data_IF_618885186586
#
_entry.id   IF_618885186586
#
_cell.length_a   1.000
_cell.length_b   1.000
_cell.length_c   1.000
_cell.angle_alpha   90.00
_cell.angle_beta   90.00
_cell.angle_gamma   90.00
#
_symmetry.space_group_name_H-M   'P 1'
#
loop_
_entity.id
_entity.type
_entity.pdbx_description
1 polymer ?
#
# COMPACT_ATOMS: atom_id res chain seq x y z
N UNK A 1 -9.57 -0.69 -24.11
CA UNK A 1 -8.30 -0.62 -23.62
C UNK A 1 -8.78 -1.55 -22.41
N UNK A 2 -7.45 -2.01 -22.43
CA UNK A 2 -7.50 -3.05 -20.78
C UNK A 2 -7.70 -2.22 -19.34
N UNK A 3 -7.92 -2.59 -18.46
CA UNK A 3 -7.80 -1.68 -17.02
C UNK A 3 -6.70 -1.61 -16.78
N UNK A 4 -6.21 -0.32 -16.40
CA UNK A 4 -4.56 -0.27 -16.06
C UNK A 4 -4.51 -1.33 -14.24
N UNK A 5 -3.71 -2.25 -14.06
CA UNK A 5 -3.15 -2.67 -13.01
C UNK A 5 -3.02 -1.64 -11.87
N UNK A 6 -3.73 -1.82 -10.47
CA UNK A 6 -2.88 -1.07 -9.81
C UNK A 6 -2.71 -1.69 -8.12
N UNK A 7 -1.60 -2.23 -8.03
CA UNK A 7 -1.21 -2.55 -6.47
C UNK A 7 -0.96 -1.44 -5.41
N UNK A 8 -2.53 -1.17 -4.84
CA UNK A 8 -2.15 -0.54 -3.66
C UNK A 8 -1.63 -1.40 -2.07
N UNK A 9 -0.56 -0.71 -1.40
CA UNK A 9 -0.06 -1.00 -0.14
C UNK A 9 -0.78 -0.35 1.00
N UNK A 10 -1.48 -1.37 1.47
CA UNK A 10 -2.42 -0.92 2.79
C UNK A 10 -1.46 -1.00 3.77
N UNK A 11 -1.81 -0.49 5.09
CA UNK A 11 -1.40 -0.62 6.53
C UNK A 11 -0.43 0.40 6.66
N UNK A 12 0.18 0.37 8.02
CA UNK A 12 0.91 1.46 9.03
C UNK A 12 2.50 1.49 8.25
N UNK A 13 2.60 2.65 8.48
CA UNK A 13 4.02 3.35 7.87
C UNK A 13 5.22 2.36 8.88
N UNK A 14 6.41 2.32 8.32
CA UNK A 14 7.51 1.31 8.83
C UNK A 14 7.43 -0.19 8.94
N UNK A 15 6.54 -0.26 7.85
CA UNK A 15 5.93 -1.65 7.46
C UNK A 15 7.09 -2.24 6.38
N UNK A 16 7.97 -1.81 5.50
CA UNK A 16 9.14 -1.84 4.56
C UNK A 16 8.19 -1.88 3.09
N UNK A 17 7.16 -1.39 3.14
CA UNK A 17 6.56 -0.47 1.90
C UNK A 17 7.24 -0.09 0.74
N UNK A 18 8.37 0.80 1.36
CA UNK A 18 9.13 1.65 0.36
C UNK A 18 10.08 0.31 -0.18
N UNK A 19 10.36 -0.48 0.42
CA UNK A 19 11.63 -1.76 -0.22
C UNK A 19 10.87 -2.68 -1.61
N UNK A 20 9.93 -2.63 -0.62
CA UNK A 20 8.95 -3.70 -1.46
C UNK A 20 8.29 -2.81 -2.61
N UNK A 21 7.66 -1.88 -2.78
CA UNK A 21 7.92 -1.24 -3.67
C UNK A 21 9.08 -0.81 -4.85
N UNK A 22 10.11 -0.79 -4.40
CA UNK A 22 11.23 -0.67 -5.28
C UNK A 22 11.76 -1.59 -5.74
N UNK A 23 11.77 -3.00 -5.15
CA UNK A 23 12.05 -4.03 -5.58
C UNK A 23 11.20 -4.44 -7.04
N UNK A 24 9.77 -4.17 -6.63
CA UNK A 24 8.86 -4.05 -7.68
C UNK A 24 8.85 -3.55 -8.88
N UNK A 25 9.24 -1.72 -8.44
CA UNK A 25 9.89 -1.09 -9.67
C UNK A 25 11.27 -1.73 -10.81
N UNK A 26 11.33 -2.61 -10.12
CA UNK A 26 12.65 -3.35 -11.49
C UNK A 26 12.25 -4.46 -12.16
N UNK A 27 11.01 -4.91 -12.02
CA UNK A 27 9.95 -5.65 -12.67
C UNK A 27 9.59 -5.00 -13.99
N UNK A 28 9.62 -5.31 -15.42
CA UNK A 28 9.17 -4.45 -16.50
C UNK A 28 7.89 -4.02 -16.87
N UNK A 29 7.55 -3.02 -16.55
CA UNK A 29 6.12 -2.57 -17.33
C UNK A 29 5.50 -1.98 -15.94
N UNK A 30 6.03 -2.48 -14.19
CA UNK A 30 5.60 -1.84 -13.53
C UNK A 30 6.56 -0.63 -12.81
N UNK A 31 5.74 0.06 -12.40
CA UNK A 31 6.11 1.61 -11.57
C UNK A 31 6.01 1.73 -10.38
N UNK A 32 6.62 2.19 -9.22
CA UNK A 32 5.93 2.17 -7.93
C UNK A 32 6.06 3.98 -7.79
N UNK A 33 5.10 4.30 -7.59
CA UNK A 33 4.94 5.72 -6.78
C UNK A 33 5.40 6.25 -5.98
N UNK A 34 5.51 5.92 -4.43
CA UNK A 34 5.88 6.12 -3.73
C UNK A 34 4.60 6.44 -3.12
N UNK A 35 4.46 6.99 -1.52
CA UNK A 35 3.35 7.49 -1.33
C UNK A 35 2.70 8.54 -1.86
N UNK A 36 1.98 8.50 -3.19
CA UNK A 36 1.60 9.46 -4.19
C UNK A 36 0.32 10.08 -3.36
N UNK A 37 -0.57 9.50 -2.37
CA UNK A 37 -1.50 10.30 -1.35
C UNK A 37 -0.92 11.75 -0.90
N UNK A 38 0.47 11.99 -0.27
CA UNK A 38 1.48 12.76 -0.58
C UNK A 38 1.54 13.96 -1.41
N UNK A 39 1.34 13.73 -2.43
CA UNK A 39 2.22 14.13 -4.10
C UNK A 39 2.02 15.54 -3.48
N UNK A 40 0.68 15.82 -4.01
CA UNK A 40 -0.05 17.41 -3.67
C UNK A 40 0.91 18.57 -2.30
N UNK A 41 0.65 17.82 -1.09
CA UNK A 41 0.84 18.29 -0.14
C UNK A 41 2.58 18.43 -0.22
N UNK A 42 3.50 17.67 -0.62
CA UNK A 42 5.17 18.33 -0.78
C UNK A 42 5.38 18.69 -1.82
N UNK A 43 4.70 18.77 -3.01
CA UNK A 43 4.50 19.46 -3.88
C UNK A 43 4.68 21.18 -3.94
N UNK A 44 3.32 21.15 -3.62
CA UNK A 44 3.07 23.22 -3.47
C UNK A 44 2.37 23.18 -2.01
N UNK A 45 2.12 22.23 -1.32
CA UNK A 45 1.38 22.26 0.39
C UNK A 45 3.13 22.84 1.18
N UNK A 46 2.47 22.41 2.40
CA UNK A 46 2.87 22.52 3.60
C UNK A 46 4.19 21.41 3.93
N UNK A 47 3.72 20.03 3.05
CA UNK A 47 5.03 18.88 3.62
C UNK A 47 6.80 19.12 3.34
N UNK A 48 7.18 18.76 4.20
CA UNK A 48 8.18 18.39 4.35
C UNK A 48 9.14 17.64 3.88
N UNK A 49 8.53 16.61 3.05
CA UNK A 49 9.02 15.75 1.91
C UNK A 49 9.36 15.99 0.55
N UNK A 50 9.94 17.48 0.31
CA UNK A 50 9.46 17.48 -1.42
C UNK A 50 10.94 17.14 -2.51
N UNK A 51 11.55 16.14 -2.32
CA UNK A 51 12.13 15.70 -2.92
C UNK A 51 11.45 14.36 -3.48
N UNK A 52 10.97 14.19 -4.97
CA UNK A 52 11.48 12.96 -5.83
C UNK A 52 12.72 11.99 -5.59
N UNK A 53 12.77 10.73 -5.59
CA UNK A 53 13.39 9.35 -5.69
C UNK A 53 13.89 9.66 -6.91
N UNK A 54 14.43 10.36 -7.44
CA UNK A 54 15.46 10.62 -8.54
C UNK A 54 16.26 11.78 -8.16
N UNK A 55 16.06 12.51 -6.98
CA UNK A 55 16.66 13.83 -5.99
C UNK A 55 16.59 15.36 -6.36
N UNK A 56 15.25 15.32 -7.76
CA UNK A 56 14.94 16.83 -7.53
C UNK A 56 13.73 17.14 -7.28
N UNK A 57 13.51 18.29 -6.71
CA UNK A 57 12.36 18.75 -6.68
C UNK A 57 11.23 18.06 -7.69
N UNK A 58 9.61 17.52 -6.58
CA UNK A 58 8.54 16.85 -7.41
C UNK A 58 8.27 18.14 -8.08
N UNK A 59 8.26 19.12 -8.13
CA UNK A 59 7.86 19.99 -9.10
C UNK A 59 8.83 20.25 -10.38
N UNK A 60 9.87 19.90 -10.01
CA UNK A 60 11.14 20.21 -11.26
C UNK A 60 11.16 18.94 -11.50
N UNK A 61 10.69 17.51 -11.29
CA UNK A 61 10.45 16.33 -11.80
C UNK A 61 10.13 15.92 -12.98
N UNK A 62 10.83 15.76 -14.14
CA UNK A 62 10.36 15.94 -15.17
C UNK A 62 8.54 14.75 -15.57
N UNK A 63 8.63 13.55 -14.34
CA UNK A 63 7.27 12.67 -14.27
C UNK A 63 6.49 13.52 -13.59
N UNK A 64 6.57 14.38 -12.43
CA UNK A 64 5.39 14.75 -11.77
C UNK A 64 4.96 15.75 -11.74
N UNK A 65 5.95 17.01 -12.36
CA UNK A 65 5.91 18.03 -13.49
C UNK A 65 4.04 18.16 -13.88
N UNK A 66 4.22 17.00 -14.73
CA UNK A 66 3.24 16.55 -15.55
C UNK A 66 1.97 15.80 -14.80
N UNK A 67 1.97 15.68 -13.80
CA UNK A 67 1.02 14.85 -12.89
C UNK A 67 0.48 15.71 -12.33
N UNK A 68 0.97 16.76 -11.63
CA UNK A 68 0.67 17.83 -10.69
C UNK A 68 -0.39 18.97 -11.29
N UNK A 69 0.19 18.39 -12.61
CA UNK A 69 -0.82 19.89 -13.45
C UNK A 69 -2.52 19.12 -13.77
N UNK A 70 -2.92 17.61 -13.73
CA UNK A 70 -3.81 16.84 -13.59
C UNK A 70 -5.44 17.24 -12.76
N UNK A 71 -6.19 17.38 -13.31
CA UNK A 71 -7.10 17.93 -12.30
C UNK A 71 -7.36 19.37 -12.20
N UNK A 72 -6.13 20.40 -12.69
CA UNK A 72 -5.99 21.89 -12.36
C UNK A 72 -7.77 22.40 -13.20
N UNK A 73 -8.41 23.52 -12.48
CA UNK A 73 -9.44 23.97 -13.06
C UNK A 73 -8.53 25.31 -14.18
N UNK A 74 -9.66 25.68 -14.89
CA UNK A 74 -9.54 26.75 -15.64
C UNK A 74 -8.70 28.01 -14.96
N UNK A 75 -7.33 28.28 -15.23
CA UNK A 75 -6.85 29.71 -14.45
C UNK A 75 -6.65 29.15 -12.93
N UNK A 76 -6.56 28.08 -12.26
CA UNK A 76 -6.20 27.69 -11.17
C UNK A 76 -4.68 27.83 -10.68
N UNK A 77 -4.29 28.67 -9.58
CA UNK A 77 -2.95 28.33 -9.40
C UNK A 77 -2.79 27.05 -9.05
N UNK A 78 -1.20 26.14 -9.36
CA UNK A 78 -0.85 24.89 -8.89
C UNK A 78 -0.75 25.18 -7.12
N UNK A 79 -0.44 25.92 -6.61
CA UNK A 79 -0.65 25.65 -5.02
C UNK A 79 -2.41 25.84 -4.43
N UNK A 80 -2.92 26.63 -5.24
CA UNK A 80 -4.70 26.21 -5.23
C UNK A 80 -5.44 25.26 -5.75
N UNK A 81 -4.51 24.57 -6.82
CA UNK A 81 -4.94 22.96 -6.72
C UNK A 81 -4.65 22.01 -6.16
N UNK A 82 -3.42 22.28 -5.56
CA UNK A 82 -2.48 21.53 -4.36
C UNK A 82 -3.55 21.48 -2.99
N UNK A 83 -3.93 22.80 -2.97
CA UNK A 83 -4.93 22.98 -1.74
C UNK A 83 -5.99 22.13 -1.47
N UNK A 84 -6.73 22.22 -2.55
CA UNK A 84 -8.30 22.01 -3.23
C UNK A 84 -8.10 20.45 -3.07
N UNK A 85 -6.79 19.63 -3.64
CA UNK A 85 -6.94 18.17 -3.88
C UNK A 85 -6.39 17.95 -2.19
N UNK A 86 -5.74 18.16 -1.24
CA UNK A 86 -5.68 18.21 0.01
C UNK A 86 -6.73 17.99 0.95
N UNK A 87 -7.16 19.30 0.83
CA UNK A 87 -8.57 19.02 1.30
C UNK A 87 -9.47 18.16 1.64
N UNK A 88 -9.73 17.76 -0.19
CA UNK A 88 -10.55 16.70 -0.29
C UNK A 88 -10.24 15.46 0.23
N UNK A 89 -8.86 15.02 0.04
CA UNK A 89 -8.63 13.82 0.36
C UNK A 89 -8.32 13.85 2.22
N UNK A 90 -8.41 14.80 2.66
CA UNK A 90 -8.46 15.20 4.33
C UNK A 90 -9.88 15.00 4.36
N UNK A 91 -10.74 15.28 3.90
CA UNK A 91 -12.34 15.09 4.00
C UNK A 91 -13.20 14.07 3.70
N UNK A 92 -12.31 13.16 2.25
CA UNK A 92 -13.40 11.64 2.14
C UNK A 92 -11.73 10.51 2.47
N UNK A 93 -10.80 10.43 2.53
CA UNK A 93 -10.33 9.52 2.59
C UNK A 93 -9.11 9.07 3.81
N UNK A 94 -9.58 9.79 4.86
CA UNK A 94 -8.48 9.52 6.19
C UNK A 94 -8.89 8.18 6.17
N UNK A 95 -8.23 7.25 7.50
CA UNK A 95 -8.56 6.17 7.79
C UNK A 95 -10.13 6.02 8.33
N UNK A 96 -9.99 6.90 9.23
CA UNK A 96 -11.48 7.46 10.22
C UNK A 96 -12.78 7.06 9.19
N UNK A 97 -12.38 6.96 8.04
CA UNK A 97 -13.42 7.48 6.74
C UNK A 97 -13.28 6.20 5.93
N UNK A 98 -13.11 5.12 6.73
CA UNK A 98 -12.50 3.68 5.48
C UNK A 98 -13.98 3.00 5.54
N UNK A 99 -14.57 2.96 6.96
CA UNK A 99 -15.80 2.02 7.37
C UNK A 99 -17.21 3.07 6.25
N UNK A 100 -17.29 4.15 6.10
CA UNK A 100 -18.10 5.13 5.08
C UNK A 100 -17.85 5.01 3.68
N UNK A 101 -16.34 4.96 3.88
CA UNK A 101 -16.71 4.16 1.93
C UNK A 101 -17.10 3.30 1.94
N UNK A 102 -16.20 2.25 2.26
CA UNK A 102 -16.79 0.52 1.91
C UNK A 102 -18.16 0.05 2.21
N UNK A 103 -19.12 1.57 2.43
CA UNK A 103 -20.59 1.14 2.67
C UNK A 103 -21.76 1.94 1.83
N UNK A 104 -20.77 2.66 0.78
CA UNK A 104 -20.89 3.49 -0.15
C UNK A 104 -21.60 2.93 -1.38
N UNK A 105 -22.26 1.95 -1.98
CA UNK A 105 -21.97 1.30 -3.53
C UNK A 105 -22.02 2.34 -4.26
N UNK A 106 -22.19 3.74 -4.02
CA UNK A 106 -22.07 4.77 -4.66
C UNK A 106 -21.67 6.13 -3.96
N UNK A 107 -20.45 6.23 -5.02
CA UNK A 107 -19.60 7.96 -4.22
C UNK A 107 -20.33 8.87 -3.89
N UNK A 108 -20.27 9.56 -2.86
CA UNK A 108 -20.76 10.81 -3.07
C UNK A 108 -19.94 11.78 -3.50
N UNK A 109 -20.49 12.74 -4.07
CA UNK A 109 -19.69 13.90 -5.23
C UNK A 109 -18.26 14.31 -5.12
N UNK A 110 -18.09 14.40 -3.54
CA UNK A 110 -16.35 14.69 -3.24
C UNK A 110 -15.36 13.62 -3.28
N UNK A 111 -16.02 12.05 -3.54
CA UNK A 111 -15.49 10.95 -3.63
C UNK A 111 -15.47 10.67 -5.05
N UNK A 112 -16.02 11.03 -5.43
CA UNK A 112 -16.45 10.80 -7.18
C UNK A 112 -15.45 11.49 -7.69
N UNK A 113 -14.99 12.87 -7.28
CA UNK A 113 -14.33 13.49 -7.52
C UNK A 113 -12.97 13.53 -7.52
N UNK A 114 -12.54 12.73 -6.25
CA UNK A 114 -11.27 12.25 -5.85
C UNK A 114 -11.14 11.06 -6.79
N UNK A 115 -11.86 9.91 -7.14
CA UNK A 115 -11.68 9.15 -8.05
C UNK A 115 -11.19 9.16 -8.90
N UNK A 116 -11.83 10.68 -9.40
CA UNK A 116 -11.73 11.14 -10.95
C UNK A 116 -10.02 11.77 -11.07
N UNK A 117 -10.29 12.19 -10.05
CA UNK A 117 -8.31 12.61 -9.74
C UNK A 117 -7.63 11.90 -9.87
N UNK A 118 -7.88 10.77 -8.66
CA UNK A 118 -6.50 9.78 -9.25
C UNK A 118 -6.98 8.10 -10.53
N UNK A 119 -7.93 8.61 -11.05
CA UNK A 119 -7.88 7.92 -12.17
C UNK A 119 -6.60 8.85 -13.39
N UNK A 120 -6.89 9.80 -13.47
CA UNK A 120 -6.18 10.76 -14.12
C UNK A 120 -4.76 10.61 -13.92
N UNK A 121 -4.86 10.68 -12.89
CA UNK A 121 -3.52 10.26 -11.77
C UNK A 121 -2.32 9.36 -12.24
N UNK A 122 -3.40 8.20 -11.93
CA UNK A 122 -2.51 6.77 -12.55
C UNK A 122 -2.52 6.88 -13.71
N UNK A 123 -3.61 7.20 -14.58
CA UNK A 123 -3.26 7.52 -16.41
C UNK A 123 -1.92 8.05 -16.96
N UNK A 124 -1.63 9.15 -16.19
CA UNK A 124 -0.43 9.99 -16.62
C UNK A 124 0.27 9.40 -16.32
N UNK A 125 0.98 8.90 -15.30
CA UNK A 125 1.80 8.18 -14.63
C UNK A 125 2.24 7.10 -15.44
N UNK A 126 0.98 6.08 -16.39
CA UNK A 126 1.45 5.28 -17.01
C UNK A 126 1.71 5.50 -18.10
N UNK A 127 1.60 6.43 -18.69
CA UNK A 127 1.40 6.95 -20.03
C UNK A 127 3.14 7.55 -20.00
N UNK A 128 3.06 8.43 -19.03
CA UNK A 128 4.84 8.95 -19.06
C UNK A 128 5.66 7.83 -18.76
N UNK A 129 5.55 6.68 -18.03
CA UNK A 129 6.30 5.71 -17.70
C UNK A 129 6.42 4.44 -18.91
N UNK A 130 5.32 4.29 -19.27
CA UNK A 130 4.94 2.89 -20.49
C UNK A 130 4.68 1.87 -19.74
N UNK A 131 4.14 2.02 -18.05
CA UNK A 131 4.09 1.33 -17.55
C UNK A 131 2.83 0.89 -17.22
N UNK A 132 2.15 -0.34 -17.05
CA UNK A 132 0.79 -1.15 -17.28
C UNK A 132 0.56 -1.80 -15.93
N UNK A 133 1.54 -1.68 -14.76
CA UNK A 133 1.48 -1.63 -13.52
C UNK A 133 1.64 -0.53 -12.50
N UNK A 134 1.06 0.01 -11.60
CA UNK A 134 1.19 1.24 -10.67
C UNK A 134 1.68 0.30 -9.57
N UNK A 135 2.56 0.85 -8.93
CA UNK A 135 2.63 0.01 -7.31
C UNK A 135 2.39 1.32 -6.51
N UNK A 136 0.99 1.36 -5.79
CA UNK A 136 1.00 2.47 -4.90
C UNK A 136 1.23 2.15 -3.30
N UNK A 137 1.87 2.68 -2.78
CA UNK A 137 2.22 2.70 -1.45
C UNK A 137 1.83 3.81 -0.29
N UNK A 138 0.77 4.00 -0.81
CA UNK A 138 -0.19 5.83 0.02
C UNK A 138 -0.46 4.99 1.20
N UNK A 139 -0.68 4.22 1.92
CA UNK A 139 -1.35 2.86 3.32
C UNK A 139 -2.42 3.47 3.51
N UNK A 140 -3.42 4.73 3.00
CA UNK A 140 -4.99 4.67 3.66
C UNK A 140 -5.62 3.36 3.61
N UNK A 141 -6.44 3.18 4.22
CA UNK A 141 -7.05 1.83 4.35
C UNK A 141 -8.35 2.42 3.67
N UNK A 142 -8.78 4.14 3.48
CA UNK A 142 -9.99 4.77 2.97
C UNK A 142 -9.62 4.76 1.98
N UNK A 143 -8.91 5.03 1.11
CA UNK A 143 -8.25 5.32 -0.49
C UNK A 143 -8.20 3.63 -0.79
N UNK A 144 -7.43 3.29 -0.44
CA UNK A 144 -7.77 1.59 -1.11
C UNK A 144 -8.96 1.06 -1.06
N UNK A 145 -10.20 1.64 -0.19
CA UNK A 145 -11.52 1.25 -0.17
C UNK A 145 -12.15 1.83 -1.13
N UNK A 146 -11.91 3.18 -1.91
CA UNK A 146 -12.38 3.78 -2.92
C UNK A 146 -11.74 3.36 -4.16
N UNK A 147 -10.81 2.83 -4.03
CA UNK A 147 -10.14 2.04 -5.45
C UNK A 147 -11.33 1.14 -6.57
N UNK A 148 -12.23 0.30 -5.89
CA UNK A 148 -13.27 -0.10 -7.20
C UNK A 148 -13.94 0.99 -7.98
N UNK A 149 -14.26 2.58 -7.27
CA UNK A 149 -14.67 3.42 -8.06
C UNK A 149 -14.08 4.28 -8.57
N UNK A 150 -12.39 3.74 -9.02
CA UNK A 150 -11.20 4.35 -9.61
C UNK A 150 -11.30 3.86 -11.19
N UNK A 151 -12.74 4.95 -12.33
CA UNK A 151 -12.55 4.34 -13.17
C UNK A 151 -11.73 3.95 -14.36
N UNK A 152 -11.46 2.63 -15.04
CA UNK A 152 -10.35 2.35 -15.90
C UNK A 152 -8.91 1.43 -15.36
N UNK A 153 -9.12 1.14 -13.92
CA UNK A 153 -8.11 0.52 -13.31
C UNK A 153 -8.40 -0.81 -13.13
N UNK A 154 -7.64 -1.66 -12.66
CA UNK A 154 -8.54 -2.97 -12.08
C UNK A 154 -7.29 -3.13 -10.65
N UNK A 155 -8.00 -3.19 -9.52
CA UNK A 155 -7.28 -2.92 -8.00
C UNK A 155 -6.75 -4.26 -7.79
N UNK A 156 -5.74 -3.74 -7.39
CA UNK A 156 -4.96 -5.24 -6.12
C UNK A 156 -4.18 -4.76 -5.17
N UNK A 157 -4.60 -5.30 -4.05
CA UNK A 157 -4.49 -5.32 -2.86
C UNK A 157 -3.52 -5.81 -1.72
N UNK A 158 -1.84 -5.31 -1.26
CA UNK A 158 -1.43 -5.51 -0.25
C UNK A 158 -1.64 -5.29 0.53
N UNK A 159 -2.25 -5.94 2.23
CA UNK A 159 -2.24 -5.46 3.40
C UNK A 159 -0.78 -6.23 3.75
N UNK A 160 0.16 -4.98 4.13
CA UNK A 160 1.74 -5.05 4.68
C UNK A 160 1.55 -4.68 5.98
N UNK A 161 2.24 -5.61 7.00
CA UNK A 161 2.12 -5.63 8.56
C UNK A 161 3.33 -5.73 8.83
N UNK A 162 3.80 -5.38 9.63
CA UNK A 162 5.34 -5.36 10.54
C UNK A 162 4.88 -5.71 12.06
N UNK A 163 6.31 -5.72 12.92
CA UNK A 163 6.14 -6.77 14.13
C UNK A 163 5.95 -5.13 14.92
N UNK A 164 4.47 -4.54 15.75
CA UNK A 164 4.07 -3.75 16.43
C UNK A 164 5.35 -2.88 17.15
N UNK A 165 6.46 -3.93 17.67
CA UNK A 165 7.30 -3.14 19.02
C UNK A 165 8.41 -2.68 17.83
N UNK A 166 8.90 -3.07 16.34
CA UNK A 166 9.66 -3.19 15.51
C UNK A 166 9.42 -1.51 14.74
N UNK A 167 7.55 -1.53 15.15
CA UNK A 167 7.28 0.01 14.03
C UNK A 167 7.44 0.87 15.70
N UNK A 168 7.04 0.65 16.34
CA UNK A 168 7.10 1.53 17.37
C UNK A 168 8.44 1.92 17.50
N UNK A 169 9.17 1.09 18.04
CA UNK A 169 11.13 1.54 18.00
C UNK A 169 11.06 2.30 16.81
N UNK A 170 10.93 1.97 15.74
CA UNK A 170 11.59 2.98 14.47
C UNK A 170 11.08 4.66 14.50
N UNK A 171 9.66 4.65 15.01
CA UNK A 171 9.21 5.58 15.80
C UNK A 171 9.72 6.90 16.31
N UNK A 172 10.65 5.79 17.75
CA UNK A 172 11.25 6.49 18.55
C UNK A 172 12.60 7.02 17.69
N UNK A 173 13.10 6.78 16.39
CA UNK A 173 14.22 7.21 16.00
C UNK A 173 14.33 8.55 15.11
N UNK A 174 14.81 9.68 15.62
CA UNK A 174 14.45 11.17 14.58
C UNK A 174 15.17 10.51 13.00
N UNK A 175 14.27 10.99 11.98
CA UNK A 175 15.23 11.01 10.63
C UNK A 175 14.56 12.45 10.22
N UNK A 176 15.50 12.82 8.97
CA UNK A 176 15.06 13.67 8.60
C UNK A 176 13.30 14.67 8.41
N UNK A 177 12.68 13.69 7.82
CA UNK A 177 11.29 13.98 7.62
C UNK A 177 10.15 13.82 8.60
N UNK A 178 10.26 13.06 9.71
CA UNK A 178 9.64 12.54 10.43
C UNK A 178 9.88 12.92 12.00
N UNK A 179 9.20 13.90 12.98
CA UNK A 179 8.49 13.62 13.60
C UNK A 179 8.67 12.45 14.92
N UNK A 180 9.04 12.52 15.48
CA UNK A 180 9.19 11.63 16.39
C UNK A 180 7.84 10.92 17.11
N UNK A 181 7.34 9.99 17.32
CA UNK A 181 6.36 9.26 17.69
C UNK A 181 6.27 8.39 19.38
N UNK A 182 5.40 9.05 20.36
CA UNK A 182 5.09 7.87 21.49
C UNK A 182 4.64 6.50 20.51
N UNK A 183 5.18 5.54 21.14
CA UNK A 183 4.93 4.47 21.52
C UNK A 183 3.78 3.80 21.54
N UNK A 184 3.05 4.57 22.25
CA UNK A 184 1.77 3.88 22.88
C UNK A 184 0.66 4.66 21.45
N UNK A 185 0.90 6.08 20.65
CA UNK A 185 0.53 6.65 19.54
C UNK A 185 0.83 6.05 18.42
N UNK A 186 1.89 5.47 18.11
CA UNK A 186 2.59 4.81 17.27
C UNK A 186 1.76 2.76 16.92
N UNK A 187 1.09 2.74 18.25
CA UNK A 187 0.64 1.37 18.53
C UNK A 187 -1.06 1.99 18.10
N UNK A 188 -1.34 2.70 18.41
CA UNK A 188 -2.55 3.26 18.50
C UNK A 188 -3.31 3.20 16.42
N UNK A 189 -2.39 4.08 16.33
CA UNK A 189 -2.51 4.25 14.44
C UNK A 189 -2.17 2.48 13.87
N UNK A 190 -1.23 1.59 14.22
CA UNK A 190 -0.75 0.24 13.65
C UNK A 190 -2.03 -0.43 14.25
N UNK A 191 -2.55 -0.38 15.01
CA UNK A 191 -3.81 -1.19 15.41
C UNK A 191 -5.23 -0.65 14.58
N UNK A 192 -5.21 0.66 14.24
CA UNK A 192 -6.45 1.14 13.32
C UNK A 192 -6.32 1.14 12.11
N UNK A 193 -5.11 1.55 11.63
CA UNK A 193 -4.53 1.21 9.86
C UNK A 193 -4.87 0.01 10.16
N UNK A 194 -4.23 -1.27 10.19
CA UNK A 194 -3.94 -2.61 10.08
C UNK A 194 -5.82 -3.58 10.61
N UNK A 195 -6.81 -3.15 11.43
CA UNK A 195 -8.22 -3.12 11.63
C UNK A 195 -8.78 -2.84 10.33
N UNK A 196 -8.60 -1.23 9.83
CA UNK A 196 -8.91 -0.92 8.42
C UNK A 196 -8.74 -1.66 7.26
N UNK A 197 -7.43 -1.88 7.21
CA UNK A 197 -6.67 -2.88 6.27
C UNK A 197 -7.64 -4.01 5.74
N UNK A 198 -7.62 -4.99 6.81
CA UNK A 198 -8.64 -6.23 7.11
C UNK A 198 -9.89 -6.18 6.56
N UNK A 199 -10.81 -4.81 7.00
CA UNK A 199 -11.59 -4.49 6.34
C UNK A 199 -12.01 -4.65 4.87
N UNK A 200 -10.59 -3.88 4.25
CA UNK A 200 -10.93 -3.66 2.84
C UNK A 200 -10.35 -4.64 1.86
N UNK A 201 -9.31 -5.77 2.30
CA UNK A 201 -8.79 -6.62 2.04
C UNK A 201 -10.05 -7.73 2.00
N UNK A 202 -10.81 -7.98 2.95
CA UNK A 202 -12.12 -9.11 3.31
C UNK A 202 -13.06 -8.89 2.47
N UNK A 203 -12.97 -7.78 1.48
CA UNK A 203 -13.87 -7.49 0.58
C UNK A 203 -13.63 -7.84 -0.75
N UNK A 204 -12.55 -8.22 -1.17
CA UNK A 204 -11.53 -8.27 -2.22
C UNK A 204 -10.59 -9.64 -1.88
N UNK A 205 -11.04 -10.58 -1.22
CA UNK A 205 -10.17 -11.63 -1.28
C UNK A 205 -9.38 -11.85 -1.89
N UNK A 206 -9.41 -12.30 -3.25
CA UNK A 206 -9.07 -13.09 -4.64
C UNK A 206 -8.39 -11.68 -5.29
N UNK A 207 -8.17 -10.92 -4.75
CA UNK A 207 -7.40 -9.29 -5.54
C UNK A 207 -6.56 -8.75 -4.07
N UNK A 208 -6.36 -9.76 -2.92
CA UNK A 208 -5.67 -9.49 -1.86
C UNK A 208 -4.57 -10.08 -1.83
N UNK A 209 -3.30 -10.10 -1.03
CA UNK A 209 -2.24 -10.49 -0.17
C UNK A 209 -2.16 -10.13 0.77
N UNK A 210 -2.20 -10.83 2.30
CA UNK A 210 -1.94 -9.98 3.78
C UNK A 210 0.12 -10.85 3.72
N UNK A 211 0.75 -9.49 3.90
CA UNK A 211 2.16 -9.86 4.36
C UNK A 211 2.59 -8.89 5.45
N UNK A 212 3.65 -10.16 6.40
CA UNK A 212 4.17 -9.56 7.59
C UNK A 212 5.67 -9.23 6.48
N UNK A 213 5.98 -8.18 6.98
CA UNK A 213 7.52 -7.84 6.38
C UNK A 213 8.34 -8.51 6.94
N UNK A 214 8.45 -9.00 8.06
CA UNK A 214 9.20 -10.41 8.88
C UNK A 214 9.37 -11.49 7.80
N UNK A 215 8.12 -12.38 6.91
CA UNK A 215 7.61 -13.09 5.72
C UNK A 215 8.50 -12.72 4.57
N UNK A 216 8.66 -11.57 3.86
CA UNK A 216 9.04 -11.15 2.91
C UNK A 216 10.80 -10.91 3.15
N UNK A 217 11.02 -10.79 4.19
CA UNK A 217 12.80 -10.74 4.89
C UNK A 217 13.22 -12.05 4.69
N UNK A 218 12.21 -13.06 5.05
CA UNK A 218 13.12 -14.29 5.46
C UNK A 218 13.28 -14.94 4.21
N UNK A 219 12.24 -15.11 2.95
CA UNK A 219 11.80 -15.28 1.61
C UNK A 219 11.77 -14.33 0.43
N UNK A 220 12.61 -13.45 0.30
CA UNK A 220 12.46 -12.55 -0.55
C UNK A 220 11.95 -12.47 -2.05
N UNK A 221 12.72 -13.71 -2.46
CA UNK A 221 12.50 -14.06 -3.96
C UNK A 221 10.66 -14.78 -4.10
N UNK A 222 10.82 -15.41 -3.16
CA UNK A 222 9.09 -16.46 -3.25
C UNK A 222 8.13 -14.93 -2.89
N UNK A 223 8.70 -14.60 -2.14
CA UNK A 223 7.28 -13.13 -1.98
C UNK A 223 7.10 -11.97 -2.81
N UNK A 224 7.96 -11.78 -3.69
CA UNK A 224 7.74 -11.33 -4.99
C UNK A 224 7.47 -12.19 -6.38
N UNK A 225 7.70 -13.27 -6.01
CA UNK A 225 6.75 -14.36 -7.48
C UNK A 225 5.09 -14.11 -6.56
N UNK A 226 5.20 -14.34 -5.53
CA UNK A 226 3.83 -14.42 -4.92
C UNK A 226 3.06 -12.95 -5.31
N UNK A 227 3.52 -12.19 -5.20
CA UNK A 227 2.88 -10.65 -5.44
C UNK A 227 2.89 -10.25 -6.92
N UNK A 228 3.52 -10.70 -7.46
CA UNK A 228 3.37 -10.59 -9.35
C UNK A 228 2.46 -11.96 -9.35
N UNK A 229 2.37 -13.09 -9.01
CA UNK A 229 0.70 -14.07 -9.31
C UNK A 229 0.23 -12.89 -8.95
N UNK A 230 -0.26 -12.63 -7.84
CA UNK A 230 -1.31 -11.48 -7.45
C UNK A 230 -2.06 -10.56 -8.47
N UNK A 231 -1.13 -9.81 -9.17
CA UNK A 231 -1.41 -9.11 -10.16
C UNK A 231 -1.53 -9.14 -11.16
N UNK A 232 -1.32 -10.71 -11.84
CA UNK A 232 -1.80 -11.03 -12.82
C UNK A 232 -0.53 -10.90 -13.41
N UNK A 233 1.02 -10.45 -13.12
CA UNK A 233 2.23 -10.86 -13.64
C UNK A 233 3.16 -12.32 -13.86
N UNK A 234 2.53 -13.18 -13.86
CA UNK A 234 3.65 -14.69 -13.79
C UNK A 234 4.19 -14.60 -14.54
N UNK A 235 4.76 -13.94 -16.02
CA UNK A 235 5.72 -14.02 -16.94
C UNK A 235 6.94 -13.21 -16.50
N UNK A 236 6.57 -12.03 -15.67
CA UNK A 236 7.67 -11.14 -15.45
C UNK A 236 8.63 -12.05 -14.65
N UNK A 237 9.61 -11.69 -14.75
CA UNK A 237 11.29 -11.94 -14.41
C UNK A 237 10.88 -11.28 -13.05
N UNK A 238 11.57 -12.31 -11.96
CA UNK A 238 11.65 -11.61 -10.50
C UNK A 238 13.05 -10.47 -10.13
N UNK A 239 12.56 -9.69 -10.27
CA UNK A 239 14.15 -8.73 -10.13
C UNK A 239 15.38 -9.29 -8.68
N UNK A 240 15.02 -10.09 -7.86
CA UNK A 240 15.81 -10.92 -6.61
C UNK A 240 16.27 -12.29 -6.99
N UNK A 241 17.78 -11.94 -6.85
CA UNK A 241 18.25 -13.16 -6.83
C UNK A 241 19.18 -13.63 -5.94
N UNK A 242 18.37 -14.55 -5.44
CA UNK A 242 18.41 -15.24 -3.62
C UNK A 242 18.28 -14.13 -2.48
N UNK A 243 18.85 -13.01 -2.14
CA UNK A 243 18.59 -11.83 -1.05
C UNK A 243 19.38 -10.60 -1.65
N UNK A 244 19.63 -10.81 -2.92
CA UNK A 244 20.00 -9.22 -3.54
C UNK A 244 19.28 -8.96 -4.92
N UNK A 245 19.12 -7.69 -4.56
CA UNK A 245 18.25 -6.98 -5.69
C UNK A 245 19.30 -5.92 -6.45
N UNK A 246 19.34 -5.33 -8.49
CA UNK A 246 20.00 -4.40 -8.37
C UNK A 246 18.51 -3.28 -8.29
N UNK A 247 18.76 -2.33 -7.97
CA UNK A 247 17.59 -1.16 -7.88
C UNK A 247 18.57 -0.13 -8.80
N UNK A 248 17.39 0.30 -9.51
CA UNK A 248 18.26 1.38 -10.61
C UNK A 248 17.39 2.88 -9.83
N UNK A 249 17.62 4.18 -10.42
CA UNK A 249 16.80 5.40 -10.14
C UNK A 249 15.42 5.30 -10.40
N UNK A 250 14.28 5.97 -9.31
CA UNK A 250 13.11 5.95 -9.68
C UNK A 250 12.23 7.06 -9.64
N UNK A 251 11.08 7.24 -9.20
CA UNK A 251 10.75 8.81 -9.38
C UNK A 251 9.50 8.57 -7.90
N UNK A 252 9.98 7.86 -6.69
CA UNK A 252 9.05 8.19 -6.03
C UNK A 252 8.54 9.25 -5.20
N UNK A 253 7.43 9.32 -4.46
CA UNK A 253 6.54 10.51 -3.72
C UNK A 253 7.02 10.29 -2.51
N UNK A 254 7.65 10.94 -1.37
CA UNK A 254 7.24 10.30 -0.24
C UNK A 254 8.13 9.06 0.02
N UNK A 255 8.34 8.59 1.31
CA UNK A 255 8.55 7.36 1.77
C UNK A 255 10.35 7.44 2.55
N UNK A 256 9.93 5.99 3.00
CA UNK A 256 11.45 5.94 3.75
C UNK A 256 13.04 6.57 3.09
N UNK A 257 14.05 6.99 3.76
CA UNK A 257 14.95 7.39 3.12
C UNK A 257 15.79 6.26 2.33
N UNK A 258 15.18 4.66 2.30
CA UNK A 258 15.79 4.08 1.54
C UNK A 258 15.03 4.08 0.07
N UNK A 259 14.71 4.52 -0.50
CA UNK A 259 13.91 5.00 -1.55
C UNK A 259 15.31 5.89 -2.39
N UNK A 260 15.71 6.44 -1.90
CA UNK A 260 17.01 6.61 -2.51
C UNK A 260 18.04 5.67 -2.30
N UNK A 261 18.18 4.32 -2.25
CA UNK A 261 18.76 3.22 -2.21
C UNK A 261 19.05 2.92 -3.75
N UNK A 262 20.14 2.85 -4.39
CA UNK A 262 20.39 2.30 -5.46
C UNK A 262 21.66 1.09 -5.93
N UNK A 263 22.05 0.85 -7.07
CA UNK A 263 22.74 -0.04 -7.44
C UNK A 263 22.37 -2.06 -6.38
N UNK A 264 23.74 -2.54 -5.95
CA UNK A 264 23.19 -4.08 -5.66
C UNK A 264 23.26 -3.61 -3.77
N UNK A 265 21.56 -4.23 -3.58
CA UNK A 265 20.98 -3.94 -2.51
C UNK A 265 20.76 -5.07 -1.57
N UNK A 266 21.62 -5.91 -1.14
CA UNK A 266 21.15 -6.60 0.02
C UNK A 266 19.78 -6.50 0.57
N UNK A 267 18.69 -7.60 0.64
CA UNK A 267 17.52 -7.69 1.59
C UNK A 267 17.99 -8.25 2.78
N UNK A 268 19.00 -7.49 4.00
CA UNK A 268 18.50 -7.75 5.21
C UNK A 268 17.71 -8.42 5.98
N UNK A 269 18.21 -9.32 6.44
CA UNK A 269 17.71 -9.76 8.03
C UNK A 269 16.61 -9.03 8.62
N UNK A 270 15.84 -9.20 9.31
CA UNK A 270 14.40 -7.70 9.82
C UNK A 270 15.50 -7.37 11.08
N UNK A 271 15.57 -5.79 11.00
CA UNK A 271 16.20 -5.04 12.23
C UNK A 271 15.26 -5.37 13.51
N UNK A 272 16.34 -6.71 13.99
CA UNK A 272 15.85 -7.19 15.51
C UNK A 272 16.10 -6.23 16.89
N UNK A 273 17.02 -4.64 16.03
CA UNK A 273 17.35 -3.65 17.32
C UNK A 273 16.19 -3.70 18.40
N UNK A 274 14.85 -3.51 17.79
CA UNK A 274 13.86 -3.46 18.99
C UNK A 274 14.16 -4.17 20.40
N UNK A 275 14.54 -5.46 19.97
CA UNK A 275 14.69 -6.48 20.92
C UNK A 275 15.79 -6.27 22.24
N UNK A 276 16.64 -5.89 21.94
CA UNK A 276 17.43 -4.87 23.10
C UNK A 276 17.62 -3.42 23.65
N UNK A 277 17.17 -2.28 22.29
CA UNK A 277 17.05 -1.08 22.36
C UNK A 277 15.82 -0.59 23.26
N UNK A 278 14.26 -1.49 22.62
CA UNK A 278 12.85 -0.89 23.33
C UNK A 278 13.04 -1.35 25.10
N UNK A 279 12.61 -0.26 25.53
CA UNK A 279 12.86 -0.58 27.62
C UNK A 279 11.31 -1.57 27.43
N UNK A 280 11.60 -2.56 28.61
CA UNK A 280 10.87 -3.72 28.57
C UNK A 280 9.47 -3.04 28.99
N UNK A 281 9.24 -1.66 29.89
CA UNK A 281 8.06 -1.23 30.09
C UNK A 281 7.14 -1.36 28.79
N UNK A 282 7.88 -0.38 27.53
CA UNK A 282 7.47 -0.03 26.46
C UNK A 282 6.99 -1.33 25.28
N UNK A 283 7.93 -2.42 25.71
CA UNK A 283 7.42 -3.24 24.86
C UNK A 283 6.13 -4.23 25.53
N UNK A 284 6.05 -4.52 26.94
CA UNK A 284 4.88 -4.86 27.47
C UNK A 284 3.72 -3.81 27.01
N UNK A 285 3.90 -2.27 27.20
CA UNK A 285 2.94 -1.76 26.70
C UNK A 285 2.72 -1.69 25.27
N UNK A 286 3.47 -2.16 24.30
CA UNK A 286 2.99 -2.07 22.80
C UNK A 286 2.35 -3.03 22.87
N UNK A 287 2.50 -4.32 23.28
CA UNK A 287 2.11 -5.51 23.36
C UNK A 287 0.57 -6.14 23.84
N UNK A 288 0.74 -4.98 24.88
CA UNK A 288 -0.69 -4.90 25.38
C UNK A 288 -1.74 -4.44 24.71
N UNK A 289 -1.69 -3.21 24.13
CA UNK A 289 -2.37 -2.18 23.04
C UNK A 289 -2.15 -2.54 21.59
N UNK A 290 -1.74 -3.82 21.21
CA UNK A 290 -1.83 -4.45 20.33
C UNK A 290 -1.89 -5.78 19.86
N UNK A 291 -1.87 -6.35 21.15
CA UNK A 291 -2.64 -8.01 21.93
C UNK A 291 -3.28 -8.68 20.41
N UNK A 292 -4.58 -8.15 20.41
CA UNK A 292 -6.07 -8.94 19.24
C UNK A 292 -5.32 -9.38 17.85
N UNK A 293 -4.50 -8.13 17.57
CA UNK A 293 -3.98 -8.63 16.48
C UNK A 293 -3.01 -9.21 16.32
N UNK A 294 -1.67 -9.12 17.07
CA UNK A 294 -0.40 -10.11 17.46
C UNK A 294 -0.76 -11.07 17.29
N UNK A 295 -2.07 -11.47 17.97
CA UNK A 295 -1.91 -13.10 18.29
C UNK A 295 -2.32 -13.63 16.55
N UNK A 296 -3.29 -12.91 15.95
CA UNK A 296 -3.65 -13.25 14.90
C UNK A 296 -2.86 -12.93 13.65
N UNK A 297 -1.84 -11.62 13.41
CA UNK A 297 -0.65 -12.14 12.83
C UNK A 297 0.63 -12.61 13.24
N UNK A 298 0.55 -13.68 13.74
CA UNK A 298 1.41 -14.27 14.52
C UNK A 298 3.13 -13.60 15.08
N UNK A 299 2.28 -12.57 15.57
CA UNK A 299 3.87 -11.96 16.47
C UNK A 299 3.63 -12.71 18.11
N UNK A 300 3.00 -13.74 18.26
CA UNK A 300 3.66 -14.46 19.63
C UNK A 300 4.04 -15.50 19.15
N UNK A 301 5.06 -15.95 19.87
CA UNK A 301 6.01 -17.37 19.48
C UNK A 301 6.96 -16.49 19.00
N UNK A 302 7.96 -17.56 18.97
CA UNK A 302 9.53 -17.90 17.71
C UNK A 302 8.62 -17.47 16.26
N UNK A 303 9.73 -16.87 15.55
CA UNK A 303 9.23 -16.96 13.81
C UNK A 303 8.71 -18.49 13.42
N UNK A 304 8.04 -18.33 13.15
CA UNK A 304 7.27 -19.35 12.10
C UNK A 304 7.71 -19.06 10.79
N UNK A 305 8.15 -20.32 10.34
CA UNK A 305 9.20 -20.22 8.90
C UNK A 305 8.46 -19.35 8.28
N UNK A 306 8.30 -18.59 7.01
CA UNK A 306 8.01 -18.28 6.41
C UNK A 306 6.74 -18.93 5.16
N UNK A 307 5.14 -18.32 5.93
CA UNK A 307 4.29 -19.04 4.78
C UNK A 307 3.70 -18.10 4.73
N UNK A 308 3.92 -17.86 3.02
CA UNK A 308 2.93 -16.97 2.09
C UNK A 308 1.44 -17.21 2.08
N UNK A 309 0.80 -16.76 3.22
CA UNK A 309 -0.96 -17.83 3.31
C UNK A 309 -1.59 -16.67 2.31
N UNK A 310 -1.97 -17.57 1.62
CA UNK A 310 -3.37 -17.02 0.62
C UNK A 310 -4.76 -16.31 1.42
N UNK A 311 -5.35 -15.55 0.91
CA UNK A 311 -6.26 -15.08 1.77
C UNK A 311 -6.93 -16.17 2.58
N UNK A 312 -8.01 -15.51 3.85
CA UNK A 312 -8.83 -16.95 3.69
C UNK A 312 -9.62 -17.29 3.04
N UNK A 313 -9.68 -18.38 2.57
CA UNK A 313 -10.54 -19.38 1.90
C UNK A 313 -11.74 -19.02 1.37
N UNK A 314 -12.97 -18.65 0.93
CA UNK A 314 -14.48 -18.12 0.77
C UNK A 314 -14.90 -19.27 1.46
N UNK A 315 -15.82 -19.13 2.20
CA UNK A 315 -16.80 -19.90 2.85
C UNK A 315 -18.18 -20.00 2.02
N UNK A 316 -17.49 -21.45 1.47
CA UNK A 316 -18.38 -22.05 0.44
C UNK A 316 -19.89 -21.95 1.13
N UNK A 317 -21.04 -21.47 1.14
CA UNK A 317 -22.39 -21.75 1.82
C UNK A 317 -22.51 -22.35 1.20
N UNK A 318 -22.76 -23.51 2.17
CA UNK A 318 -23.85 -24.93 1.78
C UNK A 318 -24.90 -24.65 2.10
N UNK A 319 -25.37 -24.03 0.74
CA UNK A 319 -27.16 -24.17 0.54
C UNK A 319 -27.19 -24.06 -0.79
N UNK A 320 -26.79 -24.04 -1.86
CA UNK A 320 -27.27 -24.49 -3.36
C UNK A 320 -27.42 -25.75 -3.72
N UNK A 321 -27.18 -26.90 -2.76
CA UNK A 321 -27.42 -28.31 -3.27
C UNK A 321 -29.03 -29.01 -3.25
N UNK A 322 -29.78 -28.46 -4.10
CA UNK A 322 -31.47 -29.08 -4.13
C UNK A 322 -32.70 -28.44 -4.73
N UNK A 323 -32.28 -28.27 -6.31
CA UNK A 323 -33.52 -27.95 -7.39
C UNK A 323 -32.69 -28.97 -8.53
N UNK A 324 -33.05 -30.16 -8.30
CA UNK A 324 -33.17 -31.09 -9.85
C UNK A 324 -34.54 -30.88 -10.03
N UNK A 325 -34.56 -30.61 -11.02
CA UNK A 325 -36.01 -30.53 -11.36
C UNK A 325 -36.56 -32.12 -11.99
N UNK A 326 -37.58 -32.08 -11.50
CA UNK A 326 -38.65 -33.70 -12.16
C UNK A 326 -39.09 -33.79 -13.60
N UNK A 327 -38.10 -34.24 -13.93
CA UNK A 327 -38.71 -34.16 -15.65
C UNK A 327 -40.05 -35.65 -15.74
N UNK A 328 -41.08 -34.76 -16.15
CA UNK A 328 -42.11 -35.66 -16.51
C UNK A 328 -41.88 -36.54 -17.63
N UNK A 329 -42.11 -38.13 -17.35
CA UNK A 329 -42.12 -39.27 -18.46
C UNK A 329 -43.38 -38.81 -19.25
N UNK A 330 -43.71 -38.74 -20.60
CA UNK A 330 -44.70 -38.99 -21.32
C UNK A 330 -44.69 -40.44 -22.08
N UNK A 331 -45.02 -41.80 -21.73
CA UNK A 331 -45.60 -42.66 -22.57
C UNK A 331 -46.03 -42.11 -23.52
N UNK A 332 -45.43 -42.59 -25.00
CA UNK A 332 -46.22 -43.62 -26.07
C UNK A 332 -44.70 -44.11 -27.21
#
# INVERSE_FOLDING_TARGET
MSALTVLYITGWCRSGSTIIGNVLNEVEGCFHTGELSFLWKNAYGNGSNTLCGCGTHLVQCPLWSKVLEQGALPGESPEAHALRAVRRQQDTVRTRHTWRVLRQDTPSTELYEHAQLLAKTYRTIADATGSHVIIDSGKFPSEAALMPHVNGISPYYLHLVRDPRAVAHSWTKTKQYVVPMSAARSTAYWFGFNVASELVTRRHPERSLFLRYEDFIASPAATIDSLLKLIQEDRAVNPVKGRTVVLGRNHTVTGNPDRFLSGSTLLRPGDDAWRKELAPRVKALVSALSWPLTGRYRYRGPPAPAQVVPGPEPVVNAGDAGRETLGTGTRQ
#
